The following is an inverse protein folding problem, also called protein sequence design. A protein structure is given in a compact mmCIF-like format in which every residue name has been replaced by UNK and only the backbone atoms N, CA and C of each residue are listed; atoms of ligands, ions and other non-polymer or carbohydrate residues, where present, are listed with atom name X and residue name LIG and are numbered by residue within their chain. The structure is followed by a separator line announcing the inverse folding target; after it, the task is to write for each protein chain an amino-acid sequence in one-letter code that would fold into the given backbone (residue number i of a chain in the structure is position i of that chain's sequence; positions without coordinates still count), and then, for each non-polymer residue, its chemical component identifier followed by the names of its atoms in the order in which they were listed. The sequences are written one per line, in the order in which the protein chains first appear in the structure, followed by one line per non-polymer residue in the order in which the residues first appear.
data_IF_037700863379
#
_entry.id   IF_037700863379
#
_cell.length_a   1.000
_cell.length_b   1.000
_cell.length_c   1.000
_cell.angle_alpha   90.00
_cell.angle_beta   90.00
_cell.angle_gamma   90.00
#
_symmetry.space_group_name_H-M   'P 1'
#
loop_
_entity.id
_entity.type
_entity.pdbx_description
1 polymer ?
#
# COMPACT_ATOMS: atom_id res chain seq x y z
N UNK A 1 -28.83 -7.79 -4.77
CA UNK A 1 -28.04 -8.20 -3.74
C UNK A 1 -27.67 -7.82 -2.73
N UNK A 2 -28.03 -7.56 -1.92
CA UNK A 2 -28.10 -6.69 -0.38
C UNK A 2 -26.69 -7.25 0.29
N UNK A 3 -25.72 -6.31 -0.06
CA UNK A 3 -24.72 -6.02 0.52
C UNK A 3 -24.75 -5.71 2.23
N UNK A 4 -24.30 -6.10 3.08
CA UNK A 4 -24.24 -5.65 4.28
C UNK A 4 -22.93 -4.74 4.18
N UNK A 5 -23.14 -3.33 4.92
CA UNK A 5 -22.13 -2.37 5.32
C UNK A 5 -20.63 -2.38 5.49
N UNK A 6 -20.51 -3.64 6.15
CA UNK A 6 -19.46 -4.55 6.21
C UNK A 6 -18.93 -5.07 5.17
N UNK A 7 -19.65 -5.86 4.31
CA UNK A 7 -19.38 -6.22 3.08
C UNK A 7 -19.14 -5.54 1.79
N UNK A 8 -19.47 -4.68 2.02
CA UNK A 8 -19.24 -3.35 1.25
C UNK A 8 -18.15 -2.75 1.16
N UNK A 9 -17.45 -2.21 2.57
CA UNK A 9 -16.46 -1.97 2.70
C UNK A 9 -14.97 -2.73 2.36
N UNK A 10 -15.53 -4.03 2.79
CA UNK A 10 -14.41 -5.33 2.17
C UNK A 10 -13.77 -5.32 0.96
N UNK A 11 -15.54 -4.89 -0.27
CA UNK A 11 -14.82 -4.37 -1.59
C UNK A 11 -14.53 -3.55 -1.81
N UNK A 12 -14.88 -2.47 -1.29
CA UNK A 12 -14.22 -1.07 -2.14
C UNK A 12 -12.53 -1.39 -1.53
N UNK A 13 -12.12 -1.80 -0.30
CA UNK A 13 -10.91 -2.10 0.01
C UNK A 13 -9.66 -3.13 -0.78
N UNK A 14 -10.49 -3.82 -1.35
CA UNK A 14 -9.81 -4.81 -2.29
C UNK A 14 -9.68 -4.23 -3.71
N UNK A 15 -10.86 -3.16 -4.03
CA UNK A 15 -11.08 -2.54 -5.33
C UNK A 15 -9.41 -1.39 -5.02
N UNK A 16 -9.56 -0.78 -4.06
CA UNK A 16 -8.43 -0.16 -3.77
C UNK A 16 -7.39 -0.93 -3.56
N UNK A 17 -6.90 -1.52 -3.34
CA UNK A 17 -5.06 -2.13 -3.10
C UNK A 17 -5.10 -2.44 -4.76
N UNK A 18 -6.09 -3.40 -5.49
CA UNK A 18 -5.82 -3.54 -6.94
C UNK A 18 -5.27 -2.26 -7.51
N UNK A 19 -6.31 -1.04 -7.16
CA UNK A 19 -6.00 0.01 -8.50
C UNK A 19 -4.78 0.45 -7.15
N UNK A 20 -4.25 0.73 -6.52
CA UNK A 20 -3.46 0.91 -5.61
C UNK A 20 -2.15 0.05 -6.40
N UNK A 21 -2.18 -1.22 -6.73
CA UNK A 21 -0.68 -1.83 -7.71
C UNK A 21 -1.20 -1.96 -8.53
N UNK A 22 -2.13 -1.79 -9.64
CA UNK A 22 -1.94 -1.26 -11.39
C UNK A 22 -1.76 -0.16 -11.68
N UNK A 23 -1.73 0.71 -10.62
CA UNK A 23 -1.41 2.26 -11.05
C UNK A 23 -0.03 2.41 -11.08
N UNK A 24 0.62 2.31 -9.66
CA UNK A 24 1.90 2.57 -9.47
C UNK A 24 2.69 1.75 -10.88
N UNK A 25 2.90 0.15 -10.60
CA UNK A 25 3.07 -0.17 -11.70
C UNK A 25 3.10 -0.26 -13.04
N UNK A 26 2.23 0.33 -13.10
CA UNK A 26 1.80 0.90 -14.69
C UNK A 26 2.85 2.04 -15.26
N UNK A 27 3.45 2.54 -14.13
CA UNK A 27 4.43 3.37 -14.11
C UNK A 27 5.48 3.36 -14.13
N UNK A 28 5.93 1.92 -13.43
CA UNK A 28 7.00 1.45 -13.03
C UNK A 28 7.61 0.55 -13.89
N UNK A 29 6.74 -0.17 -14.66
CA UNK A 29 7.22 -0.97 -16.01
C UNK A 29 7.32 -0.67 -16.91
N UNK A 30 7.24 0.22 -17.69
CA UNK A 30 8.18 1.19 -18.84
C UNK A 30 9.28 1.94 -18.17
N UNK A 31 9.23 2.44 -17.02
CA UNK A 31 10.79 2.68 -16.20
C UNK A 31 11.78 1.50 -16.45
N UNK A 32 11.20 0.53 -15.83
CA UNK A 32 12.14 -0.56 -15.98
C UNK A 32 12.23 -1.46 -17.31
N UNK A 33 11.29 -1.39 -17.95
CA UNK A 33 11.49 -1.96 -19.75
C UNK A 33 12.97 -1.32 -20.40
N UNK A 34 12.76 0.19 -20.28
CA UNK A 34 13.71 0.99 -20.41
C UNK A 34 14.99 1.37 -20.04
N UNK A 35 15.01 1.55 -18.99
CA UNK A 35 16.56 1.71 -18.03
C UNK A 35 16.82 0.24 -17.14
N UNK A 36 16.28 -0.96 -17.35
CA UNK A 36 16.16 -2.04 -16.45
C UNK A 36 16.31 -1.66 -14.72
N UNK A 37 16.55 -2.45 -13.96
CA UNK A 37 16.13 -2.25 -12.52
C UNK A 37 17.68 -1.06 -11.71
N UNK A 38 17.60 0.32 -12.87
CA UNK A 38 18.10 1.32 -12.26
C UNK A 38 17.63 1.99 -11.22
N UNK A 39 17.94 1.68 -9.71
CA UNK A 39 17.55 1.99 -8.45
C UNK A 39 17.86 3.66 -8.25
N UNK A 40 19.63 3.73 -8.48
CA UNK A 40 19.86 5.36 -8.44
C UNK A 40 19.32 6.13 -9.19
N UNK A 41 18.52 5.70 -10.70
CA UNK A 41 18.44 6.53 -11.79
C UNK A 41 16.74 6.73 -11.52
N UNK A 42 16.16 6.17 -10.55
CA UNK A 42 14.88 6.44 -10.31
C UNK A 42 14.74 7.42 -9.29
N UNK A 43 15.76 7.06 -8.26
CA UNK A 43 15.69 8.27 -6.84
C UNK A 43 15.90 9.70 -7.19
N UNK A 44 16.54 9.52 -8.43
CA UNK A 44 17.44 10.60 -8.90
C UNK A 44 16.05 11.02 -10.20
N UNK A 45 15.41 10.57 -10.80
CA UNK A 45 13.74 10.96 -11.53
C UNK A 45 13.13 11.62 -10.31
N UNK A 46 12.72 10.60 -8.92
CA UNK A 46 11.91 11.27 -8.14
C UNK A 46 12.45 12.24 -7.32
N UNK A 47 13.50 12.88 -7.31
CA UNK A 47 14.31 14.20 -6.56
C UNK A 47 14.80 15.35 -7.72
N UNK A 48 14.30 15.34 -9.05
CA UNK A 48 14.91 15.49 -10.03
C UNK A 48 13.98 17.39 -9.99
N UNK A 49 13.01 17.22 -9.80
CA UNK A 49 12.19 18.36 -9.67
C UNK A 49 10.74 18.66 -7.71
N UNK A 50 10.99 19.61 -7.69
CA UNK A 50 10.22 20.03 -6.42
C UNK A 50 8.76 19.63 -6.35
N UNK A 51 7.57 18.86 -7.30
CA UNK A 51 6.89 18.95 -7.60
C UNK A 51 6.93 16.97 -7.48
N UNK A 52 7.92 16.56 -8.15
CA UNK A 52 7.70 14.78 -7.69
C UNK A 52 8.92 15.00 -6.58
N UNK A 53 9.73 15.63 -5.74
CA UNK A 53 10.40 15.50 -4.65
C UNK A 53 9.03 15.57 -3.45
N UNK A 54 7.88 16.78 -3.50
CA UNK A 54 6.82 16.65 -2.58
C UNK A 54 6.00 15.00 -2.95
N UNK A 55 5.98 14.53 -3.87
CA UNK A 55 5.35 13.17 -4.17
C UNK A 55 5.61 12.32 -3.39
N UNK A 56 7.38 12.17 -3.56
CA UNK A 56 8.24 11.35 -3.35
C UNK A 56 8.12 11.38 -1.38
N UNK A 57 8.38 12.55 -1.15
CA UNK A 57 8.72 12.80 0.27
C UNK A 57 7.44 12.30 0.87
N UNK A 58 6.29 12.91 0.50
CA UNK A 58 4.79 12.55 0.88
C UNK A 58 4.90 11.00 1.16
N UNK A 59 5.14 9.86 0.39
CA UNK A 59 4.65 8.41 0.15
C UNK A 59 5.81 8.33 1.03
N UNK A 60 7.16 8.81 1.40
CA UNK A 60 8.10 8.25 2.56
C UNK A 60 7.31 8.45 3.92
N UNK A 61 6.91 9.52 4.08
CA UNK A 61 6.26 10.07 5.35
C UNK A 61 5.46 8.66 5.64
N UNK A 62 4.29 8.76 4.45
CA UNK A 62 3.11 7.89 4.20
C UNK A 62 3.41 6.52 4.81
N UNK A 63 4.77 6.22 3.96
CA UNK A 63 5.10 4.55 4.66
C UNK A 63 5.24 4.06 5.95
N UNK A 64 6.01 5.29 6.74
CA UNK A 64 6.12 5.01 7.87
C UNK A 64 5.38 5.30 8.74
N UNK A 65 4.14 6.44 8.60
CA UNK A 65 2.70 6.25 9.23
C UNK A 65 2.44 5.15 9.08
N UNK A 66 1.90 4.06 8.34
CA UNK A 66 1.56 3.32 7.44
C UNK A 66 2.42 1.76 8.35
N UNK A 67 3.36 1.76 8.47
CA UNK A 67 4.22 1.20 9.24
C UNK A 67 3.80 1.03 10.67
N UNK A 68 4.33 2.18 11.16
CA UNK A 68 3.24 2.30 12.61
C UNK A 68 1.96 1.80 13.39
N UNK A 69 0.79 2.31 12.09
CA UNK A 69 -0.05 1.37 11.89
C UNK A 69 -0.27 -0.14 11.94
N UNK A 70 0.10 -0.22 10.81
CA UNK A 70 -0.25 -1.68 11.00
C UNK A 70 0.65 -2.42 12.20
N UNK A 71 1.95 -1.91 12.55
CA UNK A 71 2.27 -2.53 13.89
C UNK A 71 1.85 -1.91 15.10
N UNK A 72 0.90 -1.05 15.08
CA UNK A 72 0.17 -1.39 16.77
C UNK A 72 -1.19 -1.72 16.69
N UNK A 73 -2.08 -1.31 15.74
CA UNK A 73 -3.07 -2.59 15.08
C UNK A 73 -3.24 -3.64 14.93
N UNK A 74 -2.18 -4.14 14.06
CA UNK A 74 -2.16 -5.66 13.88
C UNK A 74 -1.88 -6.17 15.34
N UNK A 75 -0.77 -5.85 16.16
CA UNK A 75 -0.66 -6.09 17.55
C UNK A 75 -1.79 -6.65 18.10
N UNK A 76 -2.60 -5.27 18.34
CA UNK A 76 -3.46 -4.99 19.40
C UNK A 76 -4.64 -6.33 19.25
N UNK A 77 -4.68 -6.41 17.69
CA UNK A 77 -5.90 -7.36 17.48
C UNK A 77 -5.05 -8.88 16.87
N UNK A 78 -3.69 -9.11 17.29
CA UNK A 78 -3.22 -10.32 17.52
C UNK A 78 -3.11 -10.87 15.70
N UNK A 79 -2.92 -10.14 15.08
CA UNK A 79 -3.16 -10.62 13.46
C UNK A 79 -1.69 -10.52 13.29
N UNK A 80 -1.42 -11.67 12.56
CA UNK A 80 -0.26 -12.61 12.50
C UNK A 80 0.40 -11.94 10.60
N UNK A 81 1.81 -12.47 10.60
CA UNK A 81 2.35 -11.66 9.41
C UNK A 81 2.16 -10.53 9.15
N UNK A 82 2.41 -9.52 10.19
CA UNK A 82 2.71 -7.92 9.87
C UNK A 82 3.54 -7.40 8.49
N UNK A 83 5.13 -8.32 9.00
CA UNK A 83 5.80 -8.07 8.03
C UNK A 83 5.42 -8.02 6.62
N UNK A 84 4.43 -8.72 6.51
CA UNK A 84 3.45 -9.21 4.69
C UNK A 84 2.98 -7.79 4.42
N UNK A 85 2.51 -7.10 5.05
CA UNK A 85 2.39 -5.33 4.63
C UNK A 85 3.70 -4.03 4.51
N UNK A 86 4.26 -4.68 5.25
CA UNK A 86 5.78 -3.78 5.00
C UNK A 86 5.93 -4.02 4.13
N UNK A 87 6.38 -5.65 3.35
CA UNK A 87 6.52 -6.24 1.61
C UNK A 87 5.99 -5.31 0.86
N UNK A 88 4.65 -5.59 0.79
CA UNK A 88 3.53 -5.04 0.34
C UNK A 88 3.68 -3.48 -0.21
N UNK A 89 4.16 -2.47 1.02
CA UNK A 89 4.54 -1.41 1.22
C UNK A 89 5.71 -0.89 0.25
N UNK A 90 6.87 -1.82 0.85
CA UNK A 90 8.32 -1.66 -0.15
C UNK A 90 8.08 -1.94 -1.69
N UNK A 91 7.32 -3.02 -1.58
CA UNK A 91 7.15 -3.52 -3.54
C UNK A 91 6.51 -3.07 -4.07
N UNK A 92 5.24 -1.88 -3.43
CA UNK A 92 4.42 -1.29 -4.55
C UNK A 92 4.18 0.10 -4.43
N UNK A 93 3.99 0.32 -2.76
CA UNK A 93 3.74 1.66 -1.97
C UNK A 93 2.83 1.28 -1.14
N UNK A 94 2.43 2.71 -0.66
CA UNK A 94 1.31 2.72 0.13
C UNK A 94 -0.29 2.43 0.14
N UNK A 95 -0.16 2.90 -1.16
CA UNK A 95 -1.51 2.67 -2.28
C UNK A 95 -2.22 1.31 -2.32
N UNK A 96 -0.96 -0.02 -2.37
CA UNK A 96 -1.43 -0.82 -2.08
C UNK A 96 -1.73 -1.54 -1.01
N UNK A 97 -0.20 -1.35 -0.09
CA UNK A 97 -0.35 -2.10 1.59
C UNK A 97 -1.26 -1.51 2.44
N UNK A 98 -1.96 -0.24 2.47
CA UNK A 98 -2.67 0.59 3.41
C UNK A 98 -4.28 -0.20 3.46
N UNK A 99 -5.05 -0.13 1.83
CA UNK A 99 -6.01 -0.76 1.90
C UNK A 99 -6.04 -2.43 2.13
N UNK A 100 -5.17 -3.31 1.42
CA UNK A 100 -5.20 -4.62 1.71
C UNK A 100 -5.12 -4.92 3.51
N UNK A 101 -4.16 -4.24 4.11
CA UNK A 101 -4.18 -4.07 5.25
C UNK A 101 -5.59 -3.95 6.34
N UNK A 102 -5.89 -2.82 5.47
CA UNK A 102 -7.75 -2.33 6.05
C UNK A 102 -8.64 -3.62 5.41
N UNK A 103 -8.97 -4.23 4.38
CA UNK A 103 -9.27 -5.75 4.00
C UNK A 103 -9.21 -6.64 4.65
N UNK A 104 -8.00 -7.00 5.54
CA UNK A 104 -7.81 -8.03 6.50
C UNK A 104 -8.10 -7.78 7.81
N UNK A 105 -7.98 -6.67 8.22
CA UNK A 105 -8.59 -5.99 9.16
C UNK A 105 -9.81 -6.41 9.36
N UNK A 106 -10.58 -5.45 8.46
CA UNK A 106 -12.09 -6.03 8.62
C UNK A 106 -12.80 -7.45 8.66
N UNK A 107 -11.86 -8.21 7.90
CA UNK A 107 -12.38 -9.86 7.65
C UNK A 107 -11.76 -10.47 9.03
N UNK A 108 -11.27 -9.46 10.11
CA UNK A 108 -10.53 -10.46 11.05
C UNK A 108 -11.88 -9.67 12.12
N UNK A 109 -12.47 -8.77 12.25
CA UNK A 109 -13.16 -8.25 13.07
C UNK A 109 -14.52 -8.88 12.76
N UNK A 110 -14.97 -9.44 11.30
CA UNK A 110 -16.04 -10.15 11.67
C UNK A 110 -15.75 -11.55 11.98
N UNK A 111 -14.53 -12.26 12.37
CA UNK A 111 -14.09 -13.47 12.86
C UNK A 111 -14.21 -13.55 14.58
N UNK A 112 -14.33 -12.11 14.91
CA UNK A 112 -14.35 -12.54 15.94
C UNK A 112 -16.02 -11.89 16.99
N UNK A 113 -16.64 -11.47 15.77
CA UNK A 113 -18.30 -11.68 16.19
C UNK A 113 -19.31 -13.09 15.76
#
# INVERSE_FOLDING_TARGET
MYFSGETLMQWLYLIAAILGAALPLSQLFPFLAQNGFDVPLLFRQLFQNHVSAFFGLDVIVSSVALWLFVFSEGRRRGMRNLWLYVLCNLAVGVSLAFPLFLFFRERKLHEME
#
